data_IF_627366889002
#
_entry.id   IF_627366889002
#
_cell.length_a   1.000
_cell.length_b   1.000
_cell.length_c   1.000
_cell.angle_alpha   90.00
_cell.angle_beta   90.00
_cell.angle_gamma   90.00
#
_symmetry.space_group_name_H-M   'P 1'
#
loop_
_entity.id
_entity.type
_entity.pdbx_description
1 polymer ?
#
# COMPACT_ATOMS: atom_id res chain seq x y z
N UNK A 1 -18.22 14.08 16.61
CA UNK A 1 -17.13 15.25 17.10
C UNK A 1 -15.69 14.63 17.46
N UNK A 2 -15.43 14.03 16.29
CA UNK A 2 -14.35 13.15 17.32
C UNK A 2 -12.97 13.43 16.46
N UNK A 3 -12.62 14.53 15.89
CA UNK A 3 -11.62 14.72 14.62
C UNK A 3 -10.66 16.14 14.87
N UNK A 4 -11.32 16.49 16.02
CA UNK A 4 -10.85 18.02 16.87
C UNK A 4 -9.78 17.54 17.97
N UNK A 5 -8.69 18.15 17.41
CA UNK A 5 -7.32 18.24 18.03
C UNK A 5 -6.19 16.85 17.62
N UNK A 6 -6.40 15.92 16.66
CA UNK A 6 -5.79 15.21 16.05
C UNK A 6 -4.44 15.53 15.30
N UNK A 7 -3.23 14.56 16.18
CA UNK A 7 -2.25 14.95 15.64
C UNK A 7 -1.66 14.14 14.28
N UNK A 8 -1.54 14.55 13.28
CA UNK A 8 -1.24 13.59 12.35
C UNK A 8 0.10 12.80 12.25
N UNK A 9 -0.20 11.51 11.84
CA UNK A 9 0.67 10.31 11.59
C UNK A 9 1.42 10.50 10.62
N UNK A 10 0.93 11.16 9.87
CA UNK A 10 1.81 11.50 8.50
C UNK A 10 1.58 12.88 7.96
N UNK A 11 2.05 13.41 7.32
CA UNK A 11 2.39 14.90 7.56
C UNK A 11 2.54 14.64 5.29
N UNK A 12 1.94 15.60 4.74
CA UNK A 12 2.44 16.27 3.29
C UNK A 12 3.73 16.26 3.09
N UNK A 13 4.14 16.12 1.50
CA UNK A 13 5.33 16.91 0.98
C UNK A 13 6.20 15.85 0.61
N UNK A 14 6.66 16.07 -0.43
CA UNK A 14 7.68 15.23 -1.19
C UNK A 14 9.18 14.80 -0.51
N UNK A 15 9.66 15.89 0.20
CA UNK A 15 10.78 15.78 1.15
C UNK A 15 10.33 14.85 2.48
N UNK A 16 9.55 14.98 3.12
CA UNK A 16 9.15 14.12 3.90
C UNK A 16 8.75 12.43 3.40
N UNK A 17 7.99 12.49 2.29
CA UNK A 17 8.21 10.93 1.46
C UNK A 17 9.37 10.72 1.25
N UNK A 18 10.57 11.00 1.09
CA UNK A 18 11.57 10.79 0.90
C UNK A 18 12.57 10.23 1.91
N UNK A 19 12.70 11.25 3.12
CA UNK A 19 12.80 11.18 4.49
C UNK A 19 12.00 9.60 4.77
N UNK A 20 10.93 9.44 4.51
CA UNK A 20 10.10 8.29 5.14
C UNK A 20 10.80 6.64 4.30
N UNK A 21 10.90 6.79 2.64
CA UNK A 21 11.40 6.18 2.17
C UNK A 21 12.88 5.83 2.70
N UNK A 22 13.51 6.43 2.80
CA UNK A 22 14.78 5.66 3.24
C UNK A 22 14.91 5.39 4.76
N UNK A 23 14.17 6.27 5.81
CA UNK A 23 14.23 5.25 7.07
C UNK A 23 13.58 3.50 6.95
N UNK A 24 12.46 3.72 5.96
CA UNK A 24 11.90 2.26 5.81
C UNK A 24 12.07 1.35 4.92
N UNK A 25 12.73 1.51 4.05
CA UNK A 25 13.07 0.84 3.16
C UNK A 25 15.01 0.65 3.16
N UNK A 26 16.15 1.95 2.84
CA UNK A 26 17.01 2.07 2.56
C UNK A 26 17.51 1.80 3.02
N UNK A 27 17.32 2.22 4.90
CA UNK A 27 18.05 1.78 6.21
C UNK A 27 17.74 0.52 6.83
N UNK A 28 16.52 -0.23 6.13
CA UNK A 28 16.36 -1.64 6.84
C UNK A 28 16.38 -2.51 5.66
N UNK A 29 17.72 -2.93 4.87
CA UNK A 29 17.81 -3.91 3.93
C UNK A 29 17.15 -5.60 4.42
N UNK A 30 17.66 -5.82 5.41
CA UNK A 30 16.93 -7.37 5.96
C UNK A 30 15.53 -7.22 6.25
N UNK A 31 14.74 -6.05 6.87
CA UNK A 31 13.53 -6.10 6.58
C UNK A 31 12.78 -6.15 5.57
N UNK A 32 13.17 -5.36 4.80
CA UNK A 32 12.77 -5.28 3.52
C UNK A 32 12.83 -6.50 2.59
N UNK A 33 13.86 -7.08 2.44
CA UNK A 33 13.79 -8.29 2.06
C UNK A 33 13.38 -9.41 2.52
N UNK A 34 13.02 -9.79 3.62
CA UNK A 34 12.18 -10.64 4.42
C UNK A 34 10.75 -10.03 4.90
N UNK A 35 10.21 -9.21 4.44
CA UNK A 35 9.06 -8.74 4.62
C UNK A 35 7.83 -9.58 3.82
N UNK A 36 6.76 -9.72 4.89
CA UNK A 36 5.20 -10.40 4.51
C UNK A 36 4.11 -9.47 5.20
N UNK A 37 3.26 -9.38 3.93
CA UNK A 37 2.55 -8.48 4.25
C UNK A 37 1.26 -9.20 5.51
N UNK A 38 0.86 -10.27 4.71
CA UNK A 38 0.29 -11.39 5.74
C UNK A 38 0.79 -11.06 7.55
N UNK A 39 2.01 -11.44 7.71
CA UNK A 39 2.81 -11.24 8.91
C UNK A 39 2.64 -9.94 10.17
N UNK A 40 2.52 -8.77 9.18
CA UNK A 40 2.59 -7.43 9.71
C UNK A 40 1.38 -7.30 10.29
N UNK A 41 1.24 -6.40 12.21
CA UNK A 41 0.39 -6.65 13.16
C UNK A 41 -0.53 -5.40 12.33
N UNK A 42 -1.50 -5.71 12.33
CA UNK A 42 -3.12 -4.68 12.00
C UNK A 42 -3.29 -3.89 13.38
N UNK A 43 -2.84 -4.33 14.77
CA UNK A 43 -2.89 -3.55 16.32
C UNK A 43 -2.22 -2.95 16.77
N UNK A 44 -0.82 -2.87 16.00
CA UNK A 44 0.03 -1.91 16.20
C UNK A 44 -0.34 -0.42 16.24
N UNK A 45 -0.41 0.26 17.85
CA UNK A 45 -0.86 1.49 17.87
C UNK A 45 0.80 2.17 17.89
N UNK A 46 1.43 1.88 19.05
CA UNK A 46 2.81 2.92 18.72
C UNK A 46 3.82 3.10 17.82
N UNK A 47 3.96 1.91 16.84
CA UNK A 47 4.68 1.79 15.87
C UNK A 47 4.02 1.10 14.14
N UNK A 48 3.73 2.04 12.86
CA UNK A 48 3.80 1.47 11.83
C UNK A 48 4.11 -0.21 11.76
N UNK A 49 3.58 -1.35 11.46
CA UNK A 49 4.07 -2.78 11.14
C UNK A 49 4.32 -2.63 9.80
N UNK A 50 4.62 -1.66 8.83
CA UNK A 50 4.35 -1.35 7.40
C UNK A 50 5.20 0.25 7.21
N UNK A 51 5.77 0.45 5.70
CA UNK A 51 6.33 1.54 5.28
C UNK A 51 5.76 3.01 5.42
N UNK A 52 4.54 3.01 5.39
CA UNK A 52 3.40 4.00 5.77
C UNK A 52 3.71 4.97 4.37
N UNK A 53 4.60 4.36 3.35
CA UNK A 53 4.23 4.91 2.00
C UNK A 53 3.04 5.31 1.32
N UNK A 54 1.47 4.55 1.41
CA UNK A 54 0.35 4.83 1.03
C UNK A 54 0.36 6.12 0.53
N UNK A 55 0.04 7.16 1.53
CA UNK A 55 -0.56 8.44 1.21
C UNK A 55 0.49 9.60 0.20
N UNK A 56 1.78 9.50 0.72
CA UNK A 56 2.82 9.56 -0.60
C UNK A 56 2.29 9.37 -1.87
N UNK A 57 2.31 8.01 -2.13
CA UNK A 57 1.98 6.98 -3.19
C UNK A 57 1.16 7.50 -3.85
N UNK A 58 0.05 7.75 -3.00
CA UNK A 58 -1.70 8.39 -3.48
C UNK A 58 -1.46 9.57 -4.07
N UNK A 59 -0.59 10.82 -3.76
CA UNK A 59 -0.65 12.04 -3.77
C UNK A 59 0.36 12.43 -4.51
N UNK A 60 1.61 11.24 -5.12
CA UNK A 60 2.25 11.60 -6.01
C UNK A 60 3.00 12.15 -5.52
N UNK A 61 2.87 12.16 -4.27
CA UNK A 61 5.07 13.11 -3.67
C UNK A 61 5.78 12.16 -3.87
N UNK A 62 5.84 10.86 -4.06
CA UNK A 62 6.91 9.67 -4.19
C UNK A 62 6.23 8.83 -5.27
N UNK A 63 7.27 8.64 -6.60
CA UNK A 63 7.31 8.14 -7.53
C UNK A 63 7.19 6.59 -7.30
N UNK A 64 6.34 5.98 -7.80
CA UNK A 64 6.36 4.38 -7.55
C UNK A 64 7.65 3.60 -8.36
N UNK A 65 8.25 4.12 -9.06
CA UNK A 65 9.16 3.49 -9.83
C UNK A 65 10.40 3.63 -9.30
N UNK A 66 10.60 5.07 -8.27
CA UNK A 66 11.39 5.34 -7.28
C UNK A 66 11.62 4.22 -5.88
N UNK A 67 10.18 4.18 -5.36
CA UNK A 67 10.11 3.26 -4.32
C UNK A 67 10.62 1.57 -4.83
N UNK A 68 10.36 1.17 -6.17
CA UNK A 68 9.95 0.35 -7.17
C UNK A 68 12.11 -0.22 -6.72
N UNK A 69 12.61 0.75 -7.44
CA UNK A 69 14.31 0.51 -7.46
C UNK A 69 14.69 0.67 -5.84
N UNK A 70 14.54 1.80 -5.05
CA UNK A 70 14.93 1.64 -3.83
C UNK A 70 14.71 0.15 -2.92
N UNK A 71 13.65 -0.61 -3.37
CA UNK A 71 13.52 -1.74 -3.14
C UNK A 71 14.36 -2.59 -3.35
N UNK A 72 14.70 -2.82 -4.52
CA UNK A 72 15.95 -3.68 -5.05
C UNK A 72 16.90 -3.32 -4.99
N UNK A 73 17.30 -1.83 -4.80
CA UNK A 73 18.95 -1.75 -4.35
C UNK A 73 18.98 -2.32 -2.89
N UNK A 74 18.13 -2.21 -2.04
CA UNK A 74 17.96 -2.40 -0.51
C UNK A 74 18.30 -4.12 -0.45
N UNK A 75 17.04 -4.52 -1.23
CA UNK A 75 17.43 -6.06 -1.41
C UNK A 75 19.06 -7.40 -1.91
N UNK A 76 19.48 -5.99 -2.39
CA UNK A 76 20.99 -6.37 -3.27
C UNK A 76 21.90 -6.16 -2.19
N UNK A 77 21.77 -5.00 -1.34
CA UNK A 77 22.95 -4.93 -0.02
C UNK A 77 22.61 -5.45 0.83
N UNK A 78 21.74 -6.93 1.03
CA UNK A 78 21.60 -7.98 2.06
C UNK A 78 22.22 -9.42 1.78
N UNK A 79 23.84 -9.30 2.74
CA UNK A 79 24.26 -10.34 2.45
C UNK A 79 24.36 -11.56 2.12
N UNK A 80 24.86 -12.51 1.21
CA UNK A 80 24.30 -13.69 1.20
C UNK A 80 24.32 -14.53 2.16
N UNK A 81 22.92 -15.50 2.75
CA UNK A 81 23.30 -16.51 4.19
C UNK A 81 22.23 -17.46 3.71
N UNK A 82 22.94 -18.47 4.04
CA UNK A 82 22.19 -19.56 4.03
C UNK A 82 20.69 -20.11 4.63
N UNK A 83 20.63 -18.90 5.69
CA UNK A 83 19.84 -19.20 6.05
C UNK A 83 18.12 -17.76 6.04
N UNK A 84 19.06 -16.82 4.98
CA UNK A 84 18.18 -15.93 4.68
C UNK A 84 16.85 -15.88 3.66
N UNK A 85 15.80 -16.07 4.20
CA UNK A 85 14.66 -16.15 3.43
C UNK A 85 14.25 -14.51 2.72
N UNK A 86 14.19 -14.50 1.13
CA UNK A 86 13.70 -13.35 0.72
C UNK A 86 12.10 -13.67 0.45
N UNK A 87 11.25 -12.61 0.83
CA UNK A 87 9.81 -12.84 0.22
C UNK A 87 9.72 -12.23 -1.39
N UNK A 88 8.78 -12.81 -1.75
CA UNK A 88 8.48 -12.87 -3.17
C UNK A 88 6.96 -12.52 -2.85
N UNK A 89 6.51 -11.84 -4.10
CA UNK A 89 5.13 -11.15 -4.77
C UNK A 89 4.28 -13.01 -4.59
N UNK A 90 2.48 -12.29 -3.75
CA UNK A 90 2.24 -11.46 -3.75
C UNK A 90 2.52 -10.67 -2.08
N UNK A 91 3.20 -11.35 -1.32
CA UNK A 91 3.53 -10.64 -0.12
C UNK A 91 4.77 -10.08 0.38
N UNK A 92 5.55 -9.90 -0.89
CA UNK A 92 6.79 -9.14 -0.79
C UNK A 92 6.40 -7.39 -0.67
N UNK A 93 6.79 -6.58 -0.40
CA UNK A 93 7.31 -5.33 -0.98
C UNK A 93 6.95 -4.87 -2.07
N UNK A 94 7.80 -5.55 -3.05
CA UNK A 94 7.42 -5.23 -4.36
C UNK A 94 6.05 -5.79 -4.85
N UNK A 95 5.60 -7.52 -4.49
CA UNK A 95 4.06 -7.30 -4.22
C UNK A 95 2.97 -6.24 -4.16
N UNK A 96 3.53 -5.52 -2.77
CA UNK A 96 2.39 -4.09 -2.41
C UNK A 96 2.17 -3.54 -3.64
N UNK A 97 3.53 -2.91 -4.49
CA UNK A 97 3.68 -2.31 -5.31
C UNK A 97 2.71 -2.62 -6.62
N UNK A 98 2.93 -3.82 -6.55
CA UNK A 98 2.30 -4.61 -8.10
C UNK A 98 0.60 -4.34 -7.35
N UNK A 99 0.14 -4.69 -6.21
CA UNK A 99 -1.34 -4.63 -6.06
C UNK A 99 -1.30 -3.00 -6.30
N UNK A 100 -0.79 -2.41 -6.09
CA UNK A 100 -0.94 -0.74 -6.58
C UNK A 100 -1.55 -0.82 -8.20
N UNK A 101 -0.32 -0.99 -8.96
CA UNK A 101 -0.52 -0.90 -10.49
C UNK A 101 -1.60 -2.21 -10.79
N UNK A 102 -1.52 -3.32 -10.30
CA UNK A 102 -3.18 -4.11 -10.79
C UNK A 102 -4.22 -3.58 -10.25
N UNK A 103 -4.62 -2.72 -9.54
CA UNK A 103 -5.77 -2.55 -9.14
C UNK A 103 -6.13 -1.31 -9.78
N UNK A 104 -4.90 -0.12 -10.74
CA UNK A 104 -5.26 0.81 -10.96
C UNK A 104 -5.65 0.42 -12.73
N UNK A 105 -4.72 -0.70 -13.21
CA UNK A 105 -5.40 -1.34 -14.21
C UNK A 105 -6.73 -1.67 -14.30
N UNK A 106 -6.97 -2.77 -13.31
CA UNK A 106 -8.14 -3.17 -13.50
C UNK A 106 -9.63 -2.18 -13.47
N UNK A 107 -9.18 -1.11 -12.77
CA UNK A 107 -9.75 0.20 -12.54
C UNK A 107 -10.22 0.77 -13.42
N UNK A 108 -9.27 0.81 -14.35
CA UNK A 108 -9.08 1.32 -16.32
C UNK A 108 -10.24 0.40 -16.93
N UNK A 109 -9.84 -0.38 -17.00
CA UNK A 109 -10.38 -1.77 -17.79
C UNK A 109 -11.90 -1.59 -17.53
N UNK A 110 -12.18 -1.60 -16.45
CA UNK A 110 -13.85 -1.26 -16.06
C UNK A 110 -14.55 0.46 -16.46
N UNK A 111 -13.52 1.17 -16.24
CA UNK A 111 -14.14 2.36 -17.00
C UNK A 111 -14.27 2.41 -18.32
N UNK A 112 -13.03 1.36 -19.11
CA UNK A 112 -13.47 1.61 -20.26
C UNK A 112 -14.61 1.06 -20.96
N UNK A 113 -15.33 0.06 -19.98
CA UNK A 113 -16.65 -0.82 -20.37
C UNK A 113 -17.71 0.21 -19.89
N UNK A 114 -17.47 0.90 -18.84
CA UNK A 114 -18.66 1.60 -18.46
C UNK A 114 -18.03 2.57 -17.48
N UNK A 115 -17.97 3.40 -18.05
CA UNK A 115 -17.33 5.03 -17.13
C UNK A 115 -17.79 5.27 -15.55
N UNK A 116 -17.18 5.27 -14.83
CA UNK A 116 -17.13 5.49 -13.35
C UNK A 116 -17.94 4.06 -12.55
N UNK A 117 -18.02 3.16 -13.43
CA UNK A 117 -17.71 1.66 -12.53
C UNK A 117 -17.18 1.03 -11.66
N UNK A 118 -15.75 1.55 -11.74
CA UNK A 118 -14.86 1.08 -10.28
C UNK A 118 -15.34 1.09 -9.14
N UNK A 119 -16.06 2.18 -8.62
CA UNK A 119 -16.74 2.26 -7.16
C UNK A 119 -17.53 1.44 -7.06
N UNK A 120 -18.20 1.56 -8.13
CA UNK A 120 -20.19 1.26 -7.90
C UNK A 120 -20.00 -0.40 -8.34
N UNK A 121 -21.27 -0.95 -7.52
CA UNK A 121 -21.62 -2.28 -7.40
C UNK A 121 -22.49 -2.58 -8.97
N UNK A 122 -23.39 -1.23 -9.27
CA UNK A 122 -24.06 -1.25 -11.05
C UNK A 122 -23.10 -1.47 -11.96
N UNK A 123 -22.73 -2.39 -12.83
CA UNK A 123 -22.71 -1.63 -14.17
C UNK A 123 -20.84 -2.24 -14.67
N UNK A 124 -20.67 -2.57 -13.06
CA UNK A 124 -18.84 -2.79 -12.79
C UNK A 124 -18.87 -4.33 -13.17
N UNK A 125 -18.47 -5.27 -14.13
CA UNK A 125 -18.14 -6.37 -14.70
C UNK A 125 -17.25 -7.01 -13.65
N UNK A 126 -16.28 -6.59 -12.52
CA UNK A 126 -16.05 -7.06 -11.96
C UNK A 126 -16.61 -7.42 -10.58
N UNK A 127 -17.33 -6.58 -10.28
CA UNK A 127 -18.20 -6.87 -8.98
C UNK A 127 -18.68 -7.35 -9.10
N UNK A 128 -19.83 -8.44 -7.92
CA UNK A 128 -20.32 -9.60 -7.69
C UNK A 128 -21.77 -8.52 -7.28
N UNK A 129 -22.78 -8.48 -7.62
CA UNK A 129 -24.20 -8.20 -7.85
C UNK A 129 -24.76 -8.84 -6.19
N UNK A 130 -24.78 -8.52 -4.92
CA UNK A 130 -25.43 -8.44 -3.72
C UNK A 130 -26.03 -7.54 -3.40
N UNK A 131 -27.23 -8.18 -2.95
CA UNK A 131 -28.49 -7.27 -2.32
C UNK A 131 -28.11 -6.95 -0.81
N UNK A 132 -27.28 -5.71 -1.20
CA UNK A 132 -27.06 -5.57 0.22
C UNK A 132 -27.99 -4.36 1.09
N UNK A 133 -28.24 -5.21 2.58
CA UNK A 133 -29.40 -4.18 3.00
C UNK A 133 -29.15 -2.44 3.32
N UNK A 134 -30.63 -2.18 3.04
CA UNK A 134 -30.32 -0.64 2.93
C UNK A 134 -31.41 -0.81 4.32
N UNK A 135 -30.30 -0.83 5.64
CA UNK A 135 -30.08 -0.17 7.03
C UNK A 135 -29.52 1.61 6.91
N UNK A 136 -30.43 2.40 6.46
CA UNK A 136 -29.87 3.36 7.28
C UNK A 136 -29.11 3.56 8.36
N UNK A 137 -29.34 2.63 9.28
CA UNK A 137 -28.73 2.86 10.86
C UNK A 137 -27.38 2.07 10.70
N UNK A 138 -26.60 1.50 9.66
CA UNK A 138 -25.85 0.42 9.71
C UNK A 138 -24.72 1.20 8.70
N UNK A 139 -24.65 2.36 8.31
CA UNK A 139 -23.85 3.17 7.47
C UNK A 139 -22.97 3.42 8.50
N UNK A 140 -21.80 2.66 8.78
CA UNK A 140 -20.57 3.30 9.06
C UNK A 140 -19.62 1.97 9.23
N UNK A 141 -18.94 1.89 8.09
CA UNK A 141 -17.45 1.39 8.30
C UNK A 141 -16.67 2.23 7.09
#
# INVERSE_FOLDING_TARGET
ADCKNLTPIVHGGETLALAQLENTVSQRPSWVASFEKPKTSCTATSSPSTTCLSPYLSWGCLSPRTVWHSIAISIKRVPPSKSQKFSKPPVSLHGQLMWRDFNNLMAHCANVQHAGSWGTMDNNPYCRTVKWSHDGTKRRA
#
